data_IF_567790990045
#
_entry.id   IF_567790990045
#
_cell.length_a   1.000
_cell.length_b   1.000
_cell.length_c   1.000
_cell.angle_alpha   90.00
_cell.angle_beta   90.00
_cell.angle_gamma   90.00
#
_symmetry.space_group_name_H-M   'P 1'
#
loop_
_entity.id
_entity.type
_entity.pdbx_description
1 polymer ?
#
# COMPACT_ATOMS: atom_id res chain seq x y z
N UNK A 1 -48.49 16.21 -1.58
CA UNK A 1 -48.40 14.62 -1.38
C UNK A 1 -48.53 14.33 -2.91
N UNK A 2 -47.53 13.74 -3.41
CA UNK A 2 -47.59 13.05 -4.75
C UNK A 2 -46.35 11.87 -4.46
N UNK A 3 -46.80 11.28 -5.09
CA UNK A 3 -46.51 9.61 -4.97
C UNK A 3 -45.29 9.06 -4.67
N UNK A 4 -44.69 8.48 -3.93
CA UNK A 4 -43.00 7.80 -4.39
C UNK A 4 -43.37 6.11 -4.86
N UNK A 5 -42.94 6.25 -6.24
CA UNK A 5 -43.20 4.64 -6.62
C UNK A 5 -41.61 4.08 -5.86
N UNK A 6 -42.60 2.79 -4.87
CA UNK A 6 -41.87 1.99 -4.47
C UNK A 6 -40.82 1.22 -5.60
N UNK A 7 -39.64 0.98 -6.14
CA UNK A 7 -38.77 0.34 -6.55
C UNK A 7 -38.50 -0.99 -5.23
N UNK A 8 -38.96 -1.87 -5.49
CA UNK A 8 -38.58 -3.21 -5.31
C UNK A 8 -37.74 -3.65 -5.46
N UNK A 9 -36.41 -3.41 -4.42
CA UNK A 9 -35.29 -3.90 -4.59
C UNK A 9 -35.31 -5.18 -4.89
N UNK A 10 -34.63 -5.98 -6.01
CA UNK A 10 -34.59 -8.00 -5.45
C UNK A 10 -33.37 -7.89 -4.46
N UNK A 11 -33.20 -8.70 -3.58
CA UNK A 11 -31.58 -9.16 -3.22
C UNK A 11 -30.92 -9.64 -4.15
N UNK A 12 -29.74 -9.42 -4.32
CA UNK A 12 -28.91 -10.52 -5.32
C UNK A 12 -28.90 -11.69 -5.35
N UNK A 13 -29.02 -11.91 -5.96
CA UNK A 13 -29.25 -13.82 -6.00
C UNK A 13 -28.57 -14.25 -5.36
N UNK A 14 -28.24 -15.76 -4.39
CA UNK A 14 -27.24 -15.65 -3.76
C UNK A 14 -26.43 -17.06 -4.88
N UNK A 15 -25.45 -16.61 -6.00
CA UNK A 15 -25.27 -17.11 -6.80
C UNK A 15 -24.35 -18.16 -5.87
N UNK A 16 -24.34 -19.58 -6.38
CA UNK A 16 -23.14 -20.60 -6.02
C UNK A 16 -22.05 -20.06 -6.18
N UNK A 17 -21.20 -19.97 -5.21
CA UNK A 17 -19.91 -19.69 -5.44
C UNK A 17 -19.51 -20.43 -7.17
N UNK A 18 -19.53 -20.11 -8.33
CA UNK A 18 -18.37 -20.42 -9.08
C UNK A 18 -17.03 -20.82 -8.63
N UNK A 19 -16.37 -21.10 -8.79
CA UNK A 19 -14.89 -21.51 -8.19
C UNK A 19 -13.99 -20.67 -8.92
N UNK A 20 -13.53 -19.72 -8.15
CA UNK A 20 -12.55 -18.85 -8.62
C UNK A 20 -11.98 -19.30 -9.14
N UNK A 21 -11.64 -18.60 -10.50
CA UNK A 21 -10.53 -19.00 -11.64
C UNK A 21 -9.37 -17.90 -11.43
N UNK A 22 -8.30 -18.77 -11.42
CA UNK A 22 -7.18 -17.70 -11.01
C UNK A 22 -6.06 -17.68 -12.11
N UNK A 23 -5.63 -16.41 -12.65
CA UNK A 23 -4.59 -16.47 -13.70
C UNK A 23 -3.43 -16.50 -13.37
N UNK A 24 -2.60 -17.00 -13.89
CA UNK A 24 -1.10 -17.45 -13.80
C UNK A 24 -0.44 -18.36 -13.28
N UNK A 25 0.67 -19.15 -13.24
CA UNK A 25 1.06 -19.83 -11.72
C UNK A 25 0.70 -19.57 -10.57
N UNK A 26 0.70 -21.00 -9.93
CA UNK A 26 0.86 -20.17 -8.71
C UNK A 26 1.33 -21.52 -8.05
N UNK A 27 2.90 -21.07 -7.05
CA UNK A 27 3.36 -22.07 -5.96
C UNK A 27 3.56 -21.56 -4.62
N UNK A 28 2.57 -22.48 -3.85
CA UNK A 28 2.99 -22.24 -2.08
C UNK A 28 4.48 -22.94 -2.01
N UNK A 29 4.68 -21.63 -1.22
CA UNK A 29 6.25 -21.16 -0.78
C UNK A 29 6.07 -21.40 0.80
N UNK A 30 5.17 -21.76 1.25
CA UNK A 30 4.90 -21.35 2.99
C UNK A 30 5.97 -22.16 3.66
N UNK A 31 6.54 -23.17 3.00
CA UNK A 31 7.55 -23.81 4.22
C UNK A 31 8.51 -23.00 4.03
N UNK A 32 8.86 -22.29 2.34
CA UNK A 32 10.51 -21.97 2.58
C UNK A 32 10.35 -20.56 2.59
N UNK A 33 9.36 -19.63 2.91
CA UNK A 33 9.53 -18.38 3.71
C UNK A 33 8.56 -18.38 5.25
N UNK A 34 7.90 -19.43 5.35
CA UNK A 34 6.86 -19.53 6.45
C UNK A 34 5.58 -18.33 6.43
N UNK A 35 4.96 -18.62 7.49
CA UNK A 35 3.76 -17.60 7.13
C UNK A 35 3.93 -15.77 7.38
N UNK A 36 3.38 -15.09 6.74
CA UNK A 36 3.62 -13.64 7.26
C UNK A 36 2.38 -12.88 7.08
N UNK A 37 2.08 -11.94 7.97
CA UNK A 37 1.27 -10.82 7.41
C UNK A 37 1.51 -9.71 6.31
N UNK A 38 2.73 -9.51 6.50
CA UNK A 38 3.70 -8.07 5.18
C UNK A 38 4.29 -8.93 4.86
N UNK A 39 4.75 -8.44 3.56
CA UNK A 39 6.20 -8.79 3.18
C UNK A 39 6.97 -7.53 2.04
N UNK A 40 8.22 -7.38 2.26
CA UNK A 40 9.08 -6.37 1.29
C UNK A 40 10.14 -7.06 0.31
N UNK A 41 10.71 -6.24 -0.37
CA UNK A 41 11.91 -6.94 -0.87
C UNK A 41 12.68 -5.57 -1.12
N UNK A 42 14.20 -5.95 -0.79
CA UNK A 42 15.36 -5.06 -0.44
C UNK A 42 16.42 -5.79 -0.26
N UNK A 43 17.54 -5.40 -0.83
CA UNK A 43 18.75 -5.61 -0.88
C UNK A 43 19.50 -5.17 0.28
N UNK A 44 19.10 -6.10 1.87
CA UNK A 44 19.31 -5.36 3.03
C UNK A 44 20.65 -6.11 3.46
N UNK A 45 21.89 -6.85 2.98
CA UNK A 45 22.62 -7.51 2.58
C UNK A 45 23.53 -6.69 2.22
N UNK A 46 23.17 -5.77 0.98
CA UNK A 46 24.30 -5.36 0.00
C UNK A 46 24.64 -6.07 -0.84
N UNK A 47 24.43 -6.92 -1.25
CA UNK A 47 25.00 -8.01 -2.04
C UNK A 47 24.27 -7.85 -4.14
N UNK A 48 23.89 -6.77 -4.08
CA UNK A 48 23.03 -6.45 -5.16
C UNK A 48 21.91 -7.27 -5.87
N UNK A 49 21.46 -8.20 -4.74
CA UNK A 49 19.92 -8.76 -5.12
C UNK A 49 19.03 -8.81 -4.02
N UNK A 50 17.83 -8.78 -4.15
CA UNK A 50 17.30 -8.45 -2.46
C UNK A 50 16.42 -9.48 -2.57
N UNK A 51 16.36 -9.35 -0.85
CA UNK A 51 16.08 -10.28 0.29
C UNK A 51 14.66 -9.99 0.25
N UNK A 52 13.58 -11.54 0.86
CA UNK A 52 12.65 -10.78 1.41
C UNK A 52 12.68 -10.53 2.69
N UNK A 53 11.99 -9.56 3.35
CA UNK A 53 11.52 -8.96 4.36
C UNK A 53 10.15 -9.33 4.97
N UNK A 54 10.01 -9.69 6.02
CA UNK A 54 8.42 -10.76 5.94
C UNK A 54 8.40 -10.70 7.63
N UNK A 55 6.80 -10.09 8.28
CA UNK A 55 6.91 -9.01 9.31
C UNK A 55 5.56 -10.41 9.48
N UNK A 56 4.94 -11.14 10.89
CA UNK A 56 3.89 -11.24 11.12
C UNK A 56 3.86 -10.76 12.58
N UNK A 57 2.45 -11.11 13.27
CA UNK A 57 2.39 -10.44 14.61
C UNK A 57 2.95 -11.27 16.05
N UNK A 58 4.21 -11.73 15.23
CA UNK A 58 5.25 -12.47 16.61
C UNK A 58 6.94 -12.09 16.20
N UNK A 59 7.08 -12.22 15.06
CA UNK A 59 8.06 -11.68 14.26
C UNK A 59 8.40 -10.97 13.13
N UNK A 60 9.94 -10.02 13.15
CA UNK A 60 10.58 -9.41 11.80
C UNK A 60 11.52 -10.62 11.04
N UNK A 61 11.53 -11.02 10.40
CA UNK A 61 12.55 -11.36 9.74
C UNK A 61 12.97 -11.33 8.46
N UNK A 62 14.67 -11.14 7.88
CA UNK A 62 15.05 -11.21 6.74
C UNK A 62 15.51 -12.16 6.20
N UNK A 63 14.95 -12.86 5.14
CA UNK A 63 15.06 -14.62 4.57
C UNK A 63 15.31 -14.19 3.05
N UNK A 64 16.88 -14.96 2.63
CA UNK A 64 17.27 -14.99 1.39
C UNK A 64 15.85 -15.82 0.43
N UNK A 65 16.58 -15.08 -0.70
CA UNK A 65 15.57 -15.85 -1.82
C UNK A 65 15.62 -17.39 -1.78
N UNK A 66 17.38 -18.03 -1.10
CA UNK A 66 16.88 -19.67 -1.52
C UNK A 66 16.49 -20.07 0.01
N UNK A 67 15.79 -19.18 0.79
CA UNK A 67 14.50 -19.45 1.97
C UNK A 67 15.66 -19.78 3.27
N UNK A 68 16.80 -19.14 3.37
CA UNK A 68 17.61 -19.43 4.28
C UNK A 68 17.53 -17.44 5.38
N UNK A 69 17.08 -17.65 6.35
CA UNK A 69 17.11 -16.79 7.46
C UNK A 69 17.87 -15.91 7.57
N UNK A 70 18.10 -14.76 7.24
CA UNK A 70 19.40 -14.02 7.25
C UNK A 70 19.43 -13.01 9.03
N UNK A 71 18.56 -12.78 9.20
CA UNK A 71 18.08 -12.22 11.00
C UNK A 71 16.67 -12.50 11.36
N UNK A 72 16.52 -12.11 12.58
CA UNK A 72 15.21 -12.39 12.98
C UNK A 72 15.21 -11.31 14.49
N UNK A 73 14.07 -11.00 14.47
CA UNK A 73 13.94 -10.33 15.90
C UNK A 73 12.19 -10.36 16.10
N UNK A 74 12.00 -10.11 17.70
CA UNK A 74 10.77 -9.99 18.31
C UNK A 74 10.03 -8.81 17.56
N UNK A 75 8.84 -9.49 17.07
CA UNK A 75 7.56 -7.83 17.06
C UNK A 75 7.40 -7.31 17.87
N UNK A 76 7.46 -6.11 17.89
CA UNK A 76 7.03 -5.25 19.22
C UNK A 76 5.47 -4.95 18.92
N UNK A 77 4.62 -5.37 18.22
CA UNK A 77 3.56 -4.88 18.21
C UNK A 77 2.92 -5.19 16.75
N UNK A 78 1.61 -5.14 16.45
CA UNK A 78 1.21 -5.72 15.63
C UNK A 78 1.65 -4.92 14.16
N UNK A 79 2.22 -5.57 13.02
CA UNK A 79 2.70 -4.93 11.83
C UNK A 79 1.19 -4.50 10.87
N UNK A 80 1.86 -2.93 10.85
CA UNK A 80 0.53 -2.04 10.21
C UNK A 80 1.20 -1.86 8.67
N UNK A 81 2.88 -1.29 8.84
CA UNK A 81 3.30 -0.94 7.48
C UNK A 81 4.76 -1.75 7.14
N UNK A 82 5.21 -1.76 5.85
CA UNK A 82 6.54 -2.43 5.86
C UNK A 82 6.62 -1.79 4.58
N UNK A 83 7.77 -1.27 4.40
CA UNK A 83 9.07 -0.54 3.47
C UNK A 83 10.63 -0.61 3.69
N UNK A 84 10.87 -0.66 2.39
CA UNK A 84 12.49 -0.35 2.57
C UNK A 84 12.88 0.67 2.01
N UNK A 85 14.19 1.25 2.12
CA UNK A 85 15.04 2.20 1.49
C UNK A 85 16.35 2.21 2.01
N UNK A 86 17.62 2.39 1.49
CA UNK A 86 18.81 3.31 1.84
C UNK A 86 18.71 4.39 2.78
N UNK A 87 18.81 3.91 3.71
CA UNK A 87 18.80 5.62 4.64
C UNK A 87 20.21 6.52 4.95
N UNK A 88 21.37 5.55 4.76
CA UNK A 88 22.23 6.40 4.86
C UNK A 88 23.69 6.34 3.98
N UNK A 89 23.14 5.74 2.78
CA UNK A 89 23.76 5.89 1.49
C UNK A 89 24.77 4.65 1.52
N UNK A 90 24.94 3.66 2.04
CA UNK A 90 25.67 2.54 2.83
C UNK A 90 25.31 1.36 1.36
N UNK A 91 24.18 1.84 0.88
CA UNK A 91 23.71 1.21 -0.44
C UNK A 91 23.20 -0.17 0.25
N UNK A 92 22.95 -0.40 1.22
CA UNK A 92 22.75 -1.82 2.06
C UNK A 92 20.91 -0.78 2.67
N UNK A 93 19.78 -1.39 2.34
CA UNK A 93 18.40 -0.92 2.40
C UNK A 93 17.83 -1.31 3.91
N UNK A 94 17.74 0.29 4.57
CA UNK A 94 16.85 -0.16 6.21
C UNK A 94 15.29 -0.62 6.29
N UNK A 95 15.25 -1.77 6.95
CA UNK A 95 13.59 -1.75 6.96
C UNK A 95 12.61 -0.90 7.60
N UNK A 96 11.70 -0.54 7.31
CA UNK A 96 11.00 0.70 7.75
C UNK A 96 9.68 -0.17 8.24
N UNK A 97 9.24 -0.04 9.41
CA UNK A 97 8.15 -0.77 10.07
C UNK A 97 7.66 0.19 10.79
N UNK A 98 5.85 0.25 10.27
CA UNK A 98 5.07 0.64 11.37
C UNK A 98 4.41 -0.48 12.28
N UNK A 99 4.26 -0.33 13.36
CA UNK A 99 3.71 -0.83 14.53
C UNK A 99 2.49 -0.06 15.35
N UNK A 100 1.44 -0.98 15.63
CA UNK A 100 0.46 -0.44 16.40
C UNK A 100 -0.51 -1.92 16.56
N UNK A 101 -1.76 -1.69 17.07
CA UNK A 101 -2.62 -2.39 17.50
C UNK A 101 -2.90 -2.97 16.32
N UNK A 102 -3.23 -4.42 16.41
CA UNK A 102 -4.34 -5.28 15.27
C UNK A 102 -5.20 -6.49 15.89
N UNK A 103 -5.35 -7.01 15.65
CA UNK A 103 -6.86 -8.05 15.76
C UNK A 103 -6.03 -8.68 16.55
N UNK A 104 -4.89 -9.55 16.82
CA UNK A 104 -3.81 -10.40 17.50
C UNK A 104 -3.41 -9.39 18.33
N UNK A 105 -2.86 -8.17 18.37
CA UNK A 105 -2.04 -7.71 19.08
C UNK A 105 -2.84 -6.32 19.77
N UNK A 106 -3.75 -6.53 20.42
CA UNK A 106 -4.59 -5.06 20.57
C UNK A 106 -4.29 -3.84 21.99
N UNK A 107 -3.51 -4.47 22.20
CA UNK A 107 -2.37 -3.82 23.90
C UNK A 107 -1.02 -2.85 22.80
N UNK A 108 -0.54 -3.56 22.07
CA UNK A 108 0.46 -3.22 21.02
C UNK A 108 0.01 -1.10 20.60
N UNK A 109 1.61 -0.61 21.18
CA UNK A 109 1.33 0.87 20.66
C UNK A 109 2.03 1.17 19.13
N UNK A 110 1.40 2.38 19.04
CA UNK A 110 1.69 3.05 17.83
C UNK A 110 3.63 3.67 17.40
N UNK A 111 4.49 2.55 16.99
CA UNK A 111 5.72 3.06 16.91
C UNK A 111 6.26 2.79 15.27
N UNK A 112 7.10 3.81 15.12
CA UNK A 112 7.42 3.34 13.59
C UNK A 112 8.72 3.42 13.88
N UNK A 113 9.83 2.24 13.25
CA UNK A 113 10.86 2.47 13.33
C UNK A 113 11.80 1.71 12.58
N UNK A 114 13.14 2.05 12.00
CA UNK A 114 14.10 1.56 11.42
C UNK A 114 14.96 0.65 12.09
N UNK A 115 15.18 -0.63 10.79
CA UNK A 115 15.90 -1.40 11.57
C UNK A 115 16.86 -1.94 10.65
N UNK A 116 18.49 -2.13 10.63
CA UNK A 116 19.30 -2.16 9.56
C UNK A 116 19.94 -3.51 10.42
N UNK A 117 20.15 -4.33 9.21
CA UNK A 117 20.69 -5.89 9.40
C UNK A 117 22.37 -6.30 9.92
N UNK A 118 22.83 -5.92 11.34
CA UNK A 118 24.19 -6.23 11.30
C UNK A 118 24.82 -7.38 11.97
N UNK A 119 25.34 -7.95 11.61
CA UNK A 119 26.00 -9.30 12.30
C UNK A 119 24.70 -10.57 12.54
N UNK A 120 23.69 -10.49 11.41
CA UNK A 120 22.59 -11.75 11.80
C UNK A 120 21.81 -11.42 12.62
N UNK A 121 21.48 -10.09 12.99
CA UNK A 121 20.53 -9.27 14.06
C UNK A 121 20.60 -7.80 13.10
N UNK A 122 19.15 -7.45 13.65
CA UNK A 122 18.44 -6.32 13.46
C UNK A 122 18.48 -5.27 14.68
N UNK A 123 19.21 -4.32 14.13
CA UNK A 123 19.85 -3.27 15.22
C UNK A 123 18.26 -2.14 14.64
N UNK A 124 17.83 -1.39 16.06
CA UNK A 124 16.18 -0.53 15.82
C UNK A 124 16.50 0.64 16.53
N UNK A 125 16.02 1.53 15.39
CA UNK A 125 16.20 2.61 15.69
C UNK A 125 14.59 3.22 15.34
N UNK A 126 14.24 4.22 16.32
CA UNK A 126 13.05 4.42 16.96
C UNK A 126 12.59 5.79 16.22
N UNK A 127 11.65 5.49 15.11
CA UNK A 127 11.77 7.27 14.00
C UNK A 127 10.71 7.83 15.28
N UNK A 128 9.13 7.68 15.58
CA UNK A 128 8.29 7.98 16.17
C UNK A 128 7.52 6.69 17.41
N UNK A 129 6.79 7.75 18.16
CA UNK A 129 5.97 6.76 19.12
C UNK A 129 5.09 7.59 19.54
N UNK A 130 4.02 7.89 18.65
CA UNK A 130 2.82 9.20 19.00
C UNK A 130 1.75 8.01 20.11
N UNK A 131 2.04 9.44 21.39
CA UNK A 131 1.05 9.75 22.21
C UNK A 131 -0.68 9.67 22.24
N UNK A 132 -1.11 8.37 21.20
CA UNK A 132 -2.47 7.93 20.98
C UNK A 132 -3.18 7.35 21.32
N UNK A 133 -4.77 6.95 21.62
CA UNK A 133 -5.71 6.08 22.04
C UNK A 133 -5.68 5.39 20.64
N UNK A 134 -5.29 5.69 19.56
CA UNK A 134 -5.52 4.71 18.39
C UNK A 134 -4.48 4.85 17.79
N UNK A 135 -4.04 3.42 17.86
CA UNK A 135 -2.94 2.63 18.05
C UNK A 135 -2.77 2.72 16.20
N UNK A 136 -2.20 3.63 15.53
CA UNK A 136 -2.31 3.04 14.20
C UNK A 136 -1.12 4.13 13.38
N UNK A 137 -0.31 3.81 12.64
CA UNK A 137 0.81 4.24 11.80
C UNK A 137 0.34 4.23 10.01
N UNK A 138 -0.06 5.81 9.49
CA UNK A 138 -0.67 5.50 8.20
C UNK A 138 0.56 5.56 6.92
N UNK A 139 1.72 6.07 7.54
CA UNK A 139 3.02 6.33 6.29
C UNK A 139 3.86 6.37 6.67
N UNK A 140 5.05 5.62 6.26
CA UNK A 140 6.62 5.90 6.27
C UNK A 140 6.84 5.93 4.89
N UNK A 141 7.36 7.16 4.41
CA UNK A 141 7.76 7.25 2.94
C UNK A 141 9.26 8.10 2.88
N UNK A 142 10.35 6.80 2.69
CA UNK A 142 11.07 7.72 2.26
C UNK A 142 11.56 8.98 1.45
N UNK A 143 12.79 9.51 1.78
CA UNK A 143 13.07 10.70 0.74
C UNK A 143 14.55 10.92 0.65
N UNK A 144 15.07 11.31 -0.22
CA UNK A 144 16.69 11.38 -0.02
C UNK A 144 17.39 12.12 0.96
N UNK A 145 16.91 12.87 1.97
CA UNK A 145 17.72 13.13 3.60
C UNK A 145 16.33 13.11 4.81
N UNK A 146 15.44 12.73 4.55
CA UNK A 146 14.39 12.50 5.37
C UNK A 146 13.18 11.58 4.99
N UNK A 147 12.81 11.38 6.49
CA UNK A 147 11.20 10.68 5.96
C UNK A 147 9.81 10.87 6.24
N UNK A 148 8.95 11.34 5.26
CA UNK A 148 7.69 11.52 5.82
C UNK A 148 6.91 10.15 6.64
N UNK A 149 6.57 10.67 8.24
CA UNK A 149 5.98 9.66 9.14
C UNK A 149 4.34 10.64 9.04
N UNK A 150 3.58 9.86 8.88
CA UNK A 150 2.16 10.13 9.34
C UNK A 150 1.69 8.82 10.24
N UNK A 151 1.38 9.42 11.50
CA UNK A 151 0.50 8.45 12.51
C UNK A 151 -0.82 9.10 13.12
N UNK A 152 -1.88 8.59 13.69
CA UNK A 152 -2.73 8.96 14.65
C UNK A 152 -2.52 9.44 15.62
N UNK A 153 -3.18 10.95 16.22
CA UNK A 153 -2.44 11.36 17.18
C UNK A 153 -3.99 11.31 18.21
N UNK A 154 -5.06 10.69 17.71
CA UNK A 154 -6.67 10.92 17.98
C UNK A 154 -7.17 10.13 17.54
N UNK A 155 -8.38 9.58 18.26
CA UNK A 155 -9.42 8.59 17.24
C UNK A 155 -10.14 9.35 15.92
N UNK A 156 -9.40 10.30 15.43
CA UNK A 156 -9.66 11.02 13.88
C UNK A 156 -8.78 12.09 13.34
N UNK A 157 -7.92 12.15 14.12
CA UNK A 157 -6.57 13.24 13.77
C UNK A 157 -5.60 12.15 13.21
N UNK A 158 -4.98 12.64 12.06
CA UNK A 158 -3.47 11.76 11.38
C UNK A 158 -2.39 12.89 11.27
N UNK A 159 -1.22 13.30 12.32
CA UNK A 159 -0.42 13.69 12.14
C UNK A 159 0.89 13.39 11.13
N UNK A 160 0.89 14.51 9.79
CA UNK A 160 1.93 14.16 9.02
C UNK A 160 2.93 15.17 9.40
N UNK A 161 3.99 14.42 9.18
CA UNK A 161 5.50 14.89 9.71
C UNK A 161 6.30 14.51 8.93
N UNK A 162 7.56 15.85 8.95
CA UNK A 162 9.36 14.80 7.93
C UNK A 162 9.55 14.88 9.15
N UNK A 163 10.73 13.83 9.20
CA UNK A 163 11.60 12.81 10.24
C UNK A 163 12.78 13.42 9.87
N UNK A 164 13.74 13.69 10.17
CA UNK A 164 15.26 13.84 9.71
C UNK A 164 15.81 13.35 10.80
N UNK A 165 17.25 12.74 10.46
CA UNK A 165 17.83 11.83 11.36
C UNK A 165 19.49 13.26 11.61
N UNK A 166 19.42 12.91 13.24
CA UNK A 166 20.39 14.11 13.66
C UNK A 166 21.11 12.72 14.42
N UNK A 167 22.06 13.37 15.17
CA UNK A 167 23.39 12.67 15.96
C UNK A 167 22.66 12.17 17.35
N UNK A 168 21.74 12.57 17.61
CA UNK A 168 20.25 12.47 19.36
C UNK A 168 19.54 11.53 18.93
N UNK A 169 19.43 10.96 17.67
CA UNK A 169 18.21 10.29 17.30
C UNK A 169 17.40 11.30 15.79
N UNK A 170 15.92 11.09 15.83
CA UNK A 170 15.53 11.48 15.06
C UNK A 170 14.54 12.64 15.65
N UNK A 171 14.47 13.63 14.34
CA UNK A 171 13.43 14.94 14.94
C UNK A 171 12.37 14.94 14.28
N UNK A 172 11.30 15.26 14.70
CA UNK A 172 10.11 15.65 14.03
C UNK A 172 9.13 16.59 13.53
N UNK A 173 8.85 16.93 12.41
CA UNK A 173 8.60 18.50 12.69
C UNK A 173 7.13 18.33 11.71
N UNK A 174 6.27 18.67 12.40
CA UNK A 174 4.68 18.53 11.79
C UNK A 174 4.83 19.36 10.90
N UNK A 175 4.08 18.86 9.70
CA UNK A 175 3.91 19.59 8.72
C UNK A 175 2.19 19.59 8.50
N UNK A 176 1.10 19.01 8.74
CA UNK A 176 0.17 19.06 8.72
C UNK A 176 -0.25 18.36 10.24
N UNK A 177 -1.47 18.46 10.18
CA UNK A 177 -2.92 17.69 11.19
C UNK A 177 -4.30 17.42 10.56
N UNK A 178 -4.54 16.25 9.77
CA UNK A 178 -5.45 16.29 9.11
C UNK A 178 -7.21 15.05 10.18
N UNK A 179 -8.00 15.66 9.77
CA UNK A 179 -8.75 14.28 10.28
C UNK A 179 -9.16 13.58 8.96
N UNK A 180 -8.66 12.10 9.37
CA UNK A 180 -8.81 10.86 8.83
C UNK A 180 -8.11 10.80 7.28
N UNK A 181 -7.16 11.09 7.55
CA UNK A 181 -6.16 11.17 6.09
C UNK A 181 -5.24 9.98 6.13
N UNK A 182 -6.13 8.92 5.78
CA UNK A 182 -5.79 7.33 5.74
C UNK A 182 -4.45 6.55 4.33
N UNK A 183 -4.08 7.83 3.63
CA UNK A 183 -3.30 7.18 2.20
C UNK A 183 -2.33 8.84 1.93
N UNK A 184 -1.19 8.41 1.72
CA UNK A 184 -0.62 9.54 1.37
C UNK A 184 0.86 8.62 0.42
N UNK A 185 0.96 9.92 -0.46
CA UNK A 185 2.01 9.48 -1.56
C UNK A 185 2.67 11.25 -1.93
N UNK A 186 3.77 10.58 -2.43
CA UNK A 186 4.65 11.57 -2.82
C UNK A 186 5.29 11.41 -4.08
N UNK A 187 5.29 12.48 -4.92
CA UNK A 187 6.22 12.13 -6.24
C UNK A 187 6.00 13.39 -6.99
N UNK A 188 6.68 14.07 -7.69
CA UNK A 188 5.90 15.02 -8.82
C UNK A 188 5.09 14.19 -9.27
N UNK A 189 3.46 15.19 -9.08
CA UNK A 189 2.17 14.67 -9.71
C UNK A 189 1.77 15.54 -10.79
N UNK A 190 2.23 17.14 -10.15
CA UNK A 190 1.67 17.99 -11.35
C UNK A 190 3.05 18.59 -12.41
N UNK A 191 4.27 18.39 -12.93
CA UNK A 191 5.48 18.72 -13.68
C UNK A 191 6.09 19.43 -13.10
N UNK A 192 5.92 19.85 -12.03
CA UNK A 192 7.14 21.12 -11.62
C UNK A 192 8.70 20.73 -11.07
N UNK A 193 8.96 19.37 -11.51
CA UNK A 193 9.97 18.82 -10.87
C UNK A 193 10.30 18.86 -9.42
N UNK A 194 9.35 18.74 -8.47
CA UNK A 194 9.27 19.05 -7.36
C UNK A 194 8.31 18.06 -6.50
N UNK A 195 9.02 17.01 -5.32
CA UNK A 195 7.58 15.97 -5.18
C UNK A 195 6.67 16.67 -4.03
N UNK A 196 5.77 16.75 -4.83
CA UNK A 196 4.18 16.64 -3.97
C UNK A 196 3.52 15.94 -2.96
N UNK A 197 3.09 16.39 -1.88
CA UNK A 197 2.52 15.77 -0.80
C UNK A 197 1.01 15.15 -1.43
N UNK A 198 0.49 14.28 -1.47
CA UNK A 198 -0.62 13.65 -1.81
C UNK A 198 -1.51 13.21 -0.65
N UNK A 199 -2.52 14.00 -0.33
CA UNK A 199 -3.15 13.25 0.75
C UNK A 199 -4.36 12.51 0.09
N UNK A 200 -5.02 11.28 0.62
CA UNK A 200 -6.56 10.82 0.36
C UNK A 200 -7.14 10.48 1.58
N UNK A 201 -8.16 10.67 2.27
CA UNK A 201 -9.12 11.02 3.10
C UNK A 201 -10.13 9.52 3.36
N UNK A 202 -10.57 9.20 4.04
CA UNK A 202 -11.39 8.10 4.37
C UNK A 202 -12.37 8.54 4.49
N UNK A 203 -13.01 9.59 5.18
CA UNK A 203 -13.53 10.78 5.34
C UNK A 203 -13.61 12.14 5.41
N UNK A 204 -14.00 13.02 4.95
CA UNK A 204 -14.32 14.51 5.05
C UNK A 204 -14.47 15.00 6.45
N UNK A 205 -14.23 16.38 6.90
CA UNK A 205 -14.34 17.06 7.78
C UNK A 205 -15.21 17.15 8.85
N UNK A 206 -16.50 16.85 8.00
CA UNK A 206 -17.96 17.04 9.12
C UNK A 206 -18.33 15.31 9.46
N UNK A 207 -19.17 15.41 10.32
CA UNK A 207 -19.69 14.08 10.08
C UNK A 207 -20.70 13.48 9.10
N UNK A 208 -20.04 12.66 8.93
CA UNK A 208 -20.82 11.52 7.81
C UNK A 208 -20.29 12.40 6.06
N UNK A 209 -19.43 13.29 6.09
CA UNK A 209 -18.90 13.58 4.83
C UNK A 209 -18.15 12.54 4.49
N UNK A 210 -18.14 12.03 2.58
CA UNK A 210 -17.36 11.39 1.95
C UNK A 210 -16.02 12.06 2.68
N UNK A 211 -15.26 10.63 1.63
CA UNK A 211 -13.59 11.17 2.19
C UNK A 211 -13.69 11.56 0.67
N UNK A 212 -12.24 12.50 0.71
CA UNK A 212 -11.53 12.76 -0.65
C UNK A 212 -9.82 13.20 -1.07
N UNK A 213 -9.25 13.48 -1.96
CA UNK A 213 -8.34 13.45 -2.23
C UNK A 213 -7.65 14.76 -2.84
N UNK A 214 -6.76 15.18 -2.27
CA UNK A 214 -5.89 16.59 -3.01
C UNK A 214 -4.26 16.53 -2.65
N UNK A 215 -3.51 17.26 -3.58
CA UNK A 215 -2.34 17.63 -3.09
C UNK A 215 -2.07 18.86 -2.34
N UNK A 216 -1.48 18.74 -0.84
CA UNK A 216 -1.09 19.34 0.28
C UNK A 216 -0.08 20.46 0.06
N UNK A 217 -0.24 21.56 -0.82
CA UNK A 217 0.38 22.80 -0.97
C UNK A 217 1.45 23.12 0.43
N UNK A 218 2.28 23.70 0.09
CA UNK A 218 3.03 24.48 1.07
C UNK A 218 2.54 25.60 1.95
N UNK A 219 1.63 26.18 1.37
CA UNK A 219 0.67 27.35 2.02
C UNK A 219 -0.51 27.11 2.23
N UNK A 220 -0.68 25.80 2.86
CA UNK A 220 -1.69 24.78 2.83
C UNK A 220 -3.38 24.77 2.30
N UNK A 221 -3.02 25.49 0.93
CA UNK A 221 -3.82 25.21 -0.02
C UNK A 221 -4.07 23.89 -0.38
N UNK A 222 -5.42 23.44 -1.15
CA UNK A 222 -5.31 21.73 -1.79
C UNK A 222 -6.03 22.05 -3.24
N UNK A 223 -5.30 21.51 -3.81
CA UNK A 223 -6.04 21.39 -5.52
C UNK A 223 -6.31 19.96 -5.47
N UNK A 224 -7.26 19.69 -5.84
CA UNK A 224 -8.10 18.49 -5.88
C UNK A 224 -7.78 17.49 -6.40
N UNK A 225 -8.30 16.26 -6.04
CA UNK A 225 -7.60 15.25 -6.83
C UNK A 225 -9.80 14.33 -7.23
N UNK A 226 -10.39 14.38 -8.54
CA UNK A 226 -11.14 14.19 -8.56
C UNK A 226 -11.81 12.77 -7.88
N UNK A 227 -12.55 12.49 -6.84
CA UNK A 227 -12.67 11.21 -6.16
C UNK A 227 -14.48 10.69 -6.02
N UNK A 228 -14.60 10.04 -5.92
CA UNK A 228 -16.31 9.49 -5.95
C UNK A 228 -16.58 9.42 -4.42
N UNK A 229 -15.83 9.09 -3.82
CA UNK A 229 -15.95 8.65 -2.12
C UNK A 229 -14.64 8.89 -1.53
N UNK A 230 -14.34 8.38 -0.12
CA UNK A 230 -13.40 7.84 0.64
C UNK A 230 -12.48 7.17 -0.07
N UNK A 231 -11.01 7.46 0.27
CA UNK A 231 -10.26 6.40 -0.32
C UNK A 231 -9.69 5.46 0.61
N UNK A 232 -8.87 4.32 0.15
CA UNK A 232 -8.51 3.49 0.81
C UNK A 232 -7.00 3.34 0.49
N UNK A 233 -6.14 2.89 -0.63
CA UNK A 233 -5.65 3.03 -1.02
C UNK A 233 -4.98 4.25 -1.91
N UNK A 234 -3.64 4.44 -1.93
CA UNK A 234 -3.24 5.80 -2.97
C UNK A 234 -1.18 5.05 -2.99
N UNK A 235 -1.01 4.94 -4.48
CA UNK A 235 0.37 5.44 -4.90
C UNK A 235 0.42 6.51 -5.75
N UNK A 236 1.68 6.98 -6.16
CA UNK A 236 1.79 7.88 -7.01
C UNK A 236 3.25 7.02 -8.11
N UNK A 237 3.10 6.95 -9.31
CA UNK A 237 3.26 6.23 -10.08
C UNK A 237 3.71 6.82 -11.51
N UNK A 238 4.90 6.76 -12.21
CA UNK A 238 5.13 7.25 -13.30
C UNK A 238 4.82 5.83 -14.41
N UNK A 239 3.51 6.00 -14.89
CA UNK A 239 2.90 5.12 -15.51
C UNK A 239 3.65 5.22 -17.61
N UNK A 240 3.43 6.30 -17.62
CA UNK A 240 3.53 6.35 -19.28
C UNK A 240 5.15 6.58 -19.34
N UNK A 241 6.48 6.55 -18.79
CA UNK A 241 7.28 7.58 -18.62
C UNK A 241 8.08 8.96 -19.12
N UNK A 242 6.59 9.55 -18.70
CA UNK A 242 7.19 11.57 -19.12
C UNK A 242 8.02 11.93 -18.00
N UNK A 243 8.27 11.55 -17.26
CA UNK A 243 8.67 11.80 -15.68
C UNK A 243 7.76 12.09 -14.36
N UNK A 244 6.65 12.32 -14.99
CA UNK A 244 5.66 13.07 -14.16
C UNK A 244 4.84 11.58 -13.75
N UNK A 245 4.47 11.86 -12.22
CA UNK A 245 3.71 10.41 -11.91
C UNK A 245 2.30 10.74 -11.47
N UNK A 246 1.87 9.25 -12.18
CA UNK A 246 0.18 9.36 -12.02
C UNK A 246 -0.24 9.27 -10.55
N UNK A 247 -1.69 9.40 -10.07
CA UNK A 247 -2.20 8.81 -9.11
C UNK A 247 -2.87 7.51 -9.20
N UNK A 248 -2.34 6.52 -8.73
CA UNK A 248 -3.49 5.37 -8.25
C UNK A 248 -3.97 5.20 -7.01
N UNK A 249 -5.33 5.06 -7.27
CA UNK A 249 -6.04 4.84 -5.88
C UNK A 249 -7.44 3.98 -6.09
N UNK A 250 -7.39 3.72 -4.80
CA UNK A 250 -8.91 2.56 -4.35
C UNK A 250 -9.66 3.61 -4.03
N UNK A 251 -10.69 4.02 -4.66
CA UNK A 251 -11.66 4.96 -4.36
C UNK A 251 -13.15 4.09 -3.97
N UNK A 252 -14.52 5.10 -3.35
CA UNK A 252 -15.52 4.02 -3.42
C UNK A 252 -15.79 3.87 -2.53
N UNK A 253 -15.20 4.29 -1.16
CA UNK A 253 -15.48 3.72 0.20
C UNK A 253 -16.74 4.49 1.08
N UNK A 254 -17.06 3.94 1.80
CA UNK A 254 -18.10 4.40 2.20
C UNK A 254 -18.42 3.28 3.64
N UNK A 255 -18.84 3.96 4.85
CA UNK A 255 -19.51 2.88 6.25
C UNK A 255 -20.77 1.73 5.61
N UNK A 256 -21.45 2.28 4.79
CA UNK A 256 -22.34 1.69 4.14
C UNK A 256 -22.37 0.35 3.61
N UNK A 257 -21.63 -0.82 3.97
CA UNK A 257 -21.21 -1.83 3.27
C UNK A 257 -21.96 -2.60 2.42
N UNK A 258 -21.95 -3.13 1.23
CA UNK A 258 -22.65 -3.40 0.09
C UNK A 258 -23.83 -3.00 0.09
N UNK A 259 -24.05 -1.44 0.20
CA UNK A 259 -25.29 -0.56 -0.58
C UNK A 259 -24.42 0.40 -1.24
N UNK A 260 -23.44 0.85 -0.48
CA UNK A 260 -23.39 2.56 -1.23
C UNK A 260 -21.57 2.29 -1.00
N UNK A 261 -20.36 1.72 -0.63
CA UNK A 261 -19.07 1.06 -1.24
C UNK A 261 -19.10 0.50 -2.35
N UNK A 262 -17.89 0.84 -2.90
CA UNK A 262 -17.46 -0.03 -4.16
C UNK A 262 -16.12 0.03 -4.07
N UNK A 263 -15.44 -0.98 -4.94
CA UNK A 263 -14.10 -1.25 -5.08
C UNK A 263 -13.90 -0.35 -6.62
N UNK A 264 -13.63 0.80 -6.74
CA UNK A 264 -12.98 1.60 -7.32
C UNK A 264 -11.49 1.49 -7.71
N UNK A 265 -10.66 1.17 -8.74
CA UNK A 265 -9.72 1.59 -8.61
C UNK A 265 -9.37 2.54 -9.77
N UNK A 266 -8.73 4.01 -9.33
CA UNK A 266 -8.44 4.84 -10.35
C UNK A 266 -7.27 5.30 -11.01
N UNK A 267 -7.23 5.90 -11.66
CA UNK A 267 -5.98 6.44 -12.06
C UNK A 267 -6.00 7.91 -12.17
N UNK A 268 -5.44 9.44 -11.93
CA UNK A 268 -5.50 10.52 -11.90
C UNK A 268 -4.51 11.29 -12.51
N UNK A 269 -4.52 11.66 -13.91
CA UNK A 269 -3.62 12.42 -14.20
C UNK A 269 -3.82 14.00 -14.19
N UNK A 270 -2.08 14.58 -14.02
CA UNK A 270 -2.41 16.52 -14.26
C UNK A 270 -1.96 16.81 -15.60
N UNK A 271 -3.24 17.78 -15.94
CA UNK A 271 -3.47 18.09 -17.64
C UNK A 271 -3.90 19.70 -17.24
N UNK A 272 -3.39 20.11 -17.92
CA UNK A 272 -3.93 21.43 -17.98
C UNK A 272 -4.41 22.42 -16.84
N UNK A 273 -3.60 21.90 -15.87
CA UNK A 273 -4.13 22.79 -14.45
C UNK A 273 -4.67 22.57 -13.27
N UNK A 274 -5.26 20.60 -13.76
CA UNK A 274 -6.28 20.08 -13.36
C UNK A 274 -5.66 18.70 -13.25
N UNK A 275 -6.65 17.89 -12.17
CA UNK A 275 -6.24 16.22 -12.17
C UNK A 275 -7.71 15.91 -13.29
N UNK A 276 -7.05 14.75 -14.06
CA UNK A 276 -8.11 14.04 -14.45
C UNK A 276 -8.48 13.07 -14.60
N UNK A 277 -9.07 11.98 -13.78
CA UNK A 277 -9.55 10.66 -13.58
C UNK A 277 -10.47 10.21 -14.37
N UNK A 278 -9.80 8.42 -14.67
CA UNK A 278 -9.99 7.53 -15.55
C UNK A 278 -10.13 6.08 -14.61
N UNK A 279 -11.75 5.68 -14.65
CA UNK A 279 -11.47 4.40 -13.87
C UNK A 279 -11.29 3.23 -14.61
N UNK A 280 -9.80 2.96 -14.02
CA UNK A 280 -9.41 1.12 -14.37
C UNK A 280 -10.43 0.07 -14.34
N UNK A 281 -11.16 0.08 -13.40
CA UNK A 281 -12.17 -1.05 -12.63
C UNK A 281 -12.81 -0.82 -11.63
N UNK A 282 -14.27 -1.32 -12.00
CA UNK A 282 -15.32 -1.28 -10.55
C UNK A 282 -15.40 -3.26 -10.77
N UNK A 283 -15.02 -3.43 -9.44
CA UNK A 283 -14.84 -4.83 -9.02
C UNK A 283 -16.42 -4.78 -8.10
N UNK A 284 -17.83 -5.66 -8.82
CA UNK A 284 -18.50 -5.44 -7.59
C UNK A 284 -18.91 -6.72 -6.99
N UNK A 285 -18.26 -7.35 -6.48
CA UNK A 285 -17.71 -8.98 -5.30
C UNK A 285 -17.19 -8.17 -4.43
N UNK A 286 -16.56 -6.95 -4.63
CA UNK A 286 -15.15 -6.23 -3.57
C UNK A 286 -16.17 -5.19 -3.05
N UNK A 287 -15.69 -4.24 -1.90
CA UNK A 287 -16.33 -3.31 -1.58
C UNK A 287 -14.85 -1.62 -1.21
N UNK A 288 -13.97 -2.60 -1.30
CA UNK A 288 -12.33 -1.62 -1.39
C UNK A 288 -11.42 -2.37 -2.24
N UNK A 289 -10.48 -1.07 -2.59
CA UNK A 289 -9.00 -1.41 -3.17
C UNK A 289 -8.09 -1.46 -1.59
N UNK A 290 -7.80 -2.27 -0.93
CA UNK A 290 -6.80 -1.98 0.62
C UNK A 290 -4.99 -1.95 0.17
N UNK A 291 -4.87 -2.23 -0.75
CA UNK A 291 -3.74 -1.66 -1.23
C UNK A 291 -3.13 -1.97 -2.57
N UNK A 292 -2.30 -1.07 -3.24
CA UNK A 292 -2.04 -1.08 -4.74
C UNK A 292 -0.52 -1.14 -4.64
N UNK A 293 -0.05 -2.15 -5.38
CA UNK A 293 1.53 -2.19 -5.74
C UNK A 293 1.79 -2.10 -7.37
N UNK A 294 2.67 -1.26 -7.72
CA UNK A 294 3.09 -0.74 -9.26
C UNK A 294 4.27 -1.46 -8.98
N UNK A 295 4.44 -2.18 -10.27
CA UNK A 295 6.02 -2.97 -10.64
C UNK A 295 6.24 -3.45 -12.19
N UNK A 296 6.90 -3.63 -12.49
CA UNK A 296 7.60 -4.42 -14.09
C UNK A 296 7.10 -5.66 -13.56
N UNK A 297 6.22 -6.38 -14.16
CA UNK A 297 5.94 -7.33 -13.34
C UNK A 297 6.11 -8.67 -15.11
N UNK A 298 6.11 -8.13 -16.52
CA UNK A 298 6.15 -9.02 -16.88
C UNK A 298 8.13 -8.76 -18.07
N UNK A 299 8.21 -7.98 -17.60
CA UNK A 299 10.25 -7.76 -17.84
C UNK A 299 10.23 -6.58 -18.83
N UNK A 300 8.81 -5.61 -19.06
CA UNK A 300 9.10 -4.54 -20.94
C UNK A 300 9.64 -3.53 -20.22
N UNK A 301 9.63 -3.00 -19.10
CA UNK A 301 9.92 -1.96 -18.53
C UNK A 301 8.92 -0.69 -18.32
N UNK A 302 7.57 -1.11 -18.68
CA UNK A 302 6.50 -0.81 -18.04
C UNK A 302 5.74 -1.09 -17.21
N UNK A 303 5.46 -0.50 -16.33
CA UNK A 303 4.49 -0.95 -14.81
C UNK A 303 3.31 -1.67 -14.95
N UNK A 304 3.08 -2.22 -14.70
CA UNK A 304 1.69 -3.23 -14.10
C UNK A 304 1.20 -2.85 -12.75
N UNK A 305 0.19 -3.20 -12.63
CA UNK A 305 -0.45 -2.33 -11.14
C UNK A 305 -1.20 -3.97 -11.16
N UNK A 306 -0.98 -4.33 -9.48
CA UNK A 306 -1.81 -4.95 -8.29
C UNK A 306 -2.50 -4.54 -7.46
N UNK A 307 -4.14 -4.76 -7.45
CA UNK A 307 -4.79 -4.21 -6.56
C UNK A 307 -5.45 -5.13 -5.61
N UNK A 308 -4.92 -5.55 -4.95
CA UNK A 308 -5.62 -5.99 -3.58
C UNK A 308 -6.76 -5.59 -2.98
N UNK A 309 -8.08 -5.67 -3.01
CA UNK A 309 -9.05 -5.30 -2.35
C UNK A 309 -9.60 -6.21 -1.27
N UNK A 310 -10.94 -6.24 -0.71
CA UNK A 310 -10.90 -7.11 0.65
C UNK A 310 -11.32 -8.34 0.23
N UNK A 311 -11.41 -8.89 -1.73
CA UNK A 311 -11.83 -10.28 -1.67
C UNK A 311 -11.31 -10.98 -2.68
N UNK A 312 -10.47 -10.31 -3.28
CA UNK A 312 -9.81 -10.66 -4.58
C UNK A 312 -8.31 -9.91 -4.74
N UNK A 313 -7.43 -10.57 -5.56
CA UNK A 313 -6.06 -9.63 -5.83
C UNK A 313 -6.38 -9.94 -7.24
N UNK A 314 -6.19 -8.66 -7.83
CA UNK A 314 -6.09 -8.43 -9.19
C UNK A 314 -5.03 -7.76 -9.74
N UNK A 315 -4.16 -8.28 -11.00
CA UNK A 315 -3.42 -7.34 -11.70
C UNK A 315 -3.68 -7.29 -13.05
N UNK A 316 -3.35 -5.62 -13.12
CA UNK A 316 -3.32 -4.42 -14.68
C UNK A 316 -2.44 -4.28 -15.46
N UNK A 317 -3.11 -4.76 -16.65
CA UNK A 317 -1.86 -4.15 -17.48
C UNK A 317 -2.48 -3.43 -18.76
N UNK A 318 -1.93 -2.00 -18.95
CA UNK A 318 -1.84 -1.39 -20.08
C UNK A 318 -2.08 -1.58 -21.31
N UNK A 319 -2.94 -1.96 -22.24
CA UNK A 319 -2.93 -2.80 -23.21
C UNK A 319 -3.77 -1.20 -24.78
N UNK A 320 -2.53 -0.48 -25.09
CA UNK A 320 -3.01 0.84 -25.83
C UNK A 320 -4.06 1.82 -25.04
N UNK A 321 -4.90 1.97 -25.17
CA UNK A 321 -5.66 2.62 -24.78
C UNK A 321 -6.81 2.35 -23.46
N UNK A 322 -6.36 0.94 -23.73
CA UNK A 322 -7.14 -0.05 -22.62
C UNK A 322 -6.86 -0.84 -21.17
N UNK A 323 -7.46 -0.25 -20.38
CA UNK A 323 -6.51 -1.39 -19.23
C UNK A 323 -7.25 -2.83 -18.81
N UNK A 324 -6.61 -4.09 -18.89
CA UNK A 324 -7.11 -5.36 -18.79
C UNK A 324 -6.59 -5.92 -17.68
N UNK A 325 -7.68 -6.53 -16.68
CA UNK A 325 -7.52 -6.91 -15.69
C UNK A 325 -8.14 -8.50 -15.67
N UNK A 326 -6.75 -9.07 -14.68
CA UNK A 326 -7.32 -10.57 -14.17
C UNK A 326 -7.12 -10.81 -13.14
N UNK A 327 -7.93 -11.61 -12.22
CA UNK A 327 -7.64 -12.59 -11.13
C UNK A 327 -7.02 -13.00 -10.70
N UNK A 328 -5.64 -12.75 -9.68
CA UNK A 328 -4.32 -13.67 -9.08
C UNK A 328 -4.93 -14.26 -7.76
N UNK A 329 -5.45 -13.93 -7.06
CA UNK A 329 -5.68 -14.82 -5.76
C UNK A 329 -7.23 -14.13 -5.51
N UNK A 330 -7.38 -14.80 -4.54
CA UNK A 330 -9.02 -14.27 -3.07
C UNK A 330 -7.96 -13.59 -2.61
N UNK A 331 -9.12 -13.93 -1.11
CA UNK A 331 -8.72 -13.18 -0.11
C UNK A 331 -7.51 -13.25 0.55
N UNK A 332 -6.51 -12.52 0.98
CA UNK A 332 -5.01 -12.34 0.84
C UNK A 332 -5.10 -11.39 2.46
N UNK A 333 -3.96 -11.01 2.78
CA UNK A 333 -3.89 -10.35 4.13
C UNK A 333 -2.68 -9.10 3.25
N UNK A 334 -1.92 -9.88 2.59
CA UNK A 334 -1.08 -8.55 1.47
C UNK A 334 -0.37 -8.89 0.33
N UNK A 335 0.14 -8.10 -0.31
CA UNK A 335 0.86 -8.48 -1.57
C UNK A 335 2.12 -7.72 -1.86
N UNK A 336 2.90 -8.04 -2.00
CA UNK A 336 4.18 -7.48 -2.69
C UNK A 336 5.02 -7.58 -3.84
N UNK A 337 5.61 -7.47 -4.98
CA UNK A 337 6.03 -7.45 -5.77
C UNK A 337 7.80 -6.99 -6.08
N UNK A 338 8.66 -8.32 -6.40
CA UNK A 338 9.85 -7.81 -6.37
C UNK A 338 10.67 -9.03 -7.00
N UNK A 339 11.99 -8.39 -7.99
CA UNK A 339 12.75 -9.70 -8.03
C UNK A 339 13.25 -10.89 -6.89
N UNK A 340 12.59 -11.96 -7.12
CA UNK A 340 12.77 -13.61 -6.29
C UNK A 340 14.13 -14.02 -6.86
N UNK A 341 14.43 -14.34 -8.53
CA UNK A 341 15.19 -15.04 -8.66
C UNK A 341 16.02 -14.35 -9.70
N UNK A 342 15.86 -13.60 -9.88
CA UNK A 342 17.22 -12.64 -10.15
C UNK A 342 17.41 -12.55 -11.80
N UNK A 343 15.94 -12.52 -12.55
CA UNK A 343 15.52 -12.17 -13.80
C UNK A 343 14.70 -11.09 -13.99
N UNK A 344 14.30 -10.54 -15.48
CA UNK A 344 13.62 -9.44 -16.14
C UNK A 344 11.97 -9.61 -15.52
N UNK A 345 11.04 -8.88 -14.78
CA UNK A 345 10.03 -9.02 -14.33
C UNK A 345 10.02 -9.34 -13.01
N UNK A 346 9.34 -8.76 -12.07
CA UNK A 346 9.13 -8.86 -10.69
C UNK A 346 8.03 -10.34 -10.62
N UNK A 347 8.15 -10.64 -9.16
CA UNK A 347 7.17 -11.81 -8.92
C UNK A 347 6.41 -11.32 -8.18
N UNK A 348 4.79 -11.69 -7.79
CA UNK A 348 4.06 -11.36 -6.83
C UNK A 348 3.75 -12.34 -5.73
N UNK A 349 4.49 -11.63 -4.55
CA UNK A 349 4.19 -12.66 -3.34
C UNK A 349 2.42 -12.24 -2.45
N UNK A 350 2.04 -13.47 -2.16
CA UNK A 350 0.24 -13.46 -2.02
C UNK A 350 0.50 -13.89 -0.25
N UNK A 351 -0.08 -13.24 0.56
CA UNK A 351 -0.31 -13.73 1.90
C UNK A 351 -1.74 -14.15 2.07
N UNK A 352 -2.17 -15.66 1.89
CA UNK A 352 -3.28 -15.66 1.64
C UNK A 352 -4.32 -15.64 3.31
N UNK A 353 -5.31 -15.79 3.27
CA UNK A 353 -6.05 -14.99 4.16
C UNK A 353 -5.91 -16.50 5.15
N UNK A 354 -5.76 -17.79 4.34
CA UNK A 354 -5.72 -19.27 4.70
C UNK A 354 -4.55 -19.40 5.76
N UNK A 355 -3.29 -18.39 5.67
CA UNK A 355 -2.05 -18.59 5.74
C UNK A 355 -0.98 -19.37 4.41
N UNK A 356 -1.49 -19.61 3.59
CA UNK A 356 -0.73 -19.94 2.58
C UNK A 356 0.09 -19.07 1.93
N UNK A 357 1.15 -19.00 1.49
CA UNK A 357 1.93 -17.84 0.58
C UNK A 357 2.29 -18.50 -0.29
N UNK A 358 1.61 -17.85 -1.23
CA UNK A 358 1.80 -17.88 -2.91
C UNK A 358 2.84 -17.08 -3.68
N UNK A 359 3.48 -17.81 -4.63
CA UNK A 359 4.30 -16.66 -5.40
C UNK A 359 3.19 -16.78 -6.35
N UNK A 360 2.92 -15.82 -7.38
CA UNK A 360 2.37 -16.01 -8.55
C UNK A 360 3.31 -15.71 -9.83
N UNK A 361 4.04 -16.21 -9.97
CA UNK A 361 5.46 -16.17 -10.91
C UNK A 361 4.89 -16.14 -12.53
N UNK A 362 5.69 -14.74 -12.85
CA UNK A 362 5.91 -14.35 -14.42
C UNK A 362 4.24 -14.74 -15.48
N UNK A 363 4.94 -14.51 -16.66
CA UNK A 363 4.13 -13.60 -17.28
C UNK A 363 2.71 -14.36 -18.16
N UNK A 364 2.92 -15.84 -17.57
CA UNK A 364 1.63 -16.72 -18.11
C UNK A 364 0.10 -16.14 -17.29
N UNK A 365 0.64 -15.03 -16.57
CA UNK A 365 -0.81 -14.34 -16.16
C UNK A 365 -1.74 -13.96 -17.16
N UNK A 366 -0.78 -13.44 -18.34
CA UNK A 366 -1.69 -12.75 -19.20
C UNK A 366 -1.74 -13.54 -20.65
N UNK A 367 -1.61 -14.92 -20.66
CA UNK A 367 -1.81 -15.74 -21.93
C UNK A 367 -3.16 -16.97 -21.46
N UNK A 368 -3.74 -17.08 -22.01
CA UNK A 368 -5.31 -17.83 -21.86
C UNK A 368 -4.71 -18.99 -22.40
#
# INVERSE_FOLDING_TARGET
MTDASSIQRHPPPKSAAAALVLAGEHHDVTQKYGAYRRAGFADVDGDGRSELVVSDDKTLRVVGTDGRELARREAPGGIQLLGTADLDGDKREEILAGWGATLDRRDAKARVAAYKLEGGNLAEEIIDQPATDRQEVVAILPRANDLFVAAFTSKFMVRASSATRGSNGWALEEIASMRMATSYARADVDGDGQPDLVVGRVYGDDQDADGDAFVLRPDGTRLPIPTSRGLKSLVAADLDGDGVAELLYGDGWHKSYGKLARALLTVARYEGGAFHAELIDETPEQYAIEQIVVADLDGDAQPEIVARGNQLVRAYRKQKDRWVGVTIAGKSHDVAAGDLDGRPGAEVLIAGADGVIQVSLRPDVWRR
#
